data_IF_928909214187
#
_entry.id   IF_928909214187
#
_cell.length_a   1.000
_cell.length_b   1.000
_cell.length_c   1.000
_cell.angle_alpha   90.00
_cell.angle_beta   90.00
_cell.angle_gamma   90.00
#
_symmetry.space_group_name_H-M   'P 1'
#
loop_
_entity.id
_entity.type
_entity.pdbx_description
1 polymer ?
#
# COMPACT_ATOMS: atom_id res chain seq x y z
N UNK A 1 0.89 5.45 -11.66
CA UNK A 1 0.46 6.63 -11.43
C UNK A 1 1.02 8.09 -12.20
N UNK A 2 -0.23 8.89 -12.49
CA UNK A 2 0.07 9.94 -12.87
C UNK A 2 -0.93 11.33 -11.98
N UNK A 3 -0.19 12.20 -12.25
CA UNK A 3 -0.44 13.47 -10.95
C UNK A 3 -1.43 14.14 -12.66
N UNK A 4 -2.17 14.40 -12.14
CA UNK A 4 -3.48 15.57 -12.90
C UNK A 4 -3.64 16.74 -11.92
N UNK A 5 -3.11 18.00 -12.38
CA UNK A 5 -3.32 19.13 -11.97
C UNK A 5 -4.17 19.92 -11.94
N UNK A 6 -4.78 20.62 -11.14
CA UNK A 6 -6.06 21.33 -10.68
C UNK A 6 -7.24 20.86 -11.64
N UNK A 7 -7.72 19.80 -11.36
CA UNK A 7 -9.09 18.94 -11.84
C UNK A 7 -10.16 20.37 -11.14
N UNK A 8 -10.85 20.22 -11.90
CA UNK A 8 -12.53 20.73 -11.69
C UNK A 8 -13.66 20.19 -10.70
N UNK A 9 -13.91 19.99 -9.64
CA UNK A 9 -15.01 19.30 -8.79
C UNK A 9 -16.08 20.10 -9.04
N UNK A 10 -16.66 18.89 -9.74
CA UNK A 10 -18.13 18.86 -10.76
C UNK A 10 -19.66 18.54 -9.19
N UNK A 11 -19.15 17.80 -8.68
CA UNK A 11 -20.28 16.81 -8.18
C UNK A 11 -19.28 16.55 -6.89
N UNK A 12 -20.40 16.28 -5.63
CA UNK A 12 -20.05 15.66 -4.10
C UNK A 12 -21.74 14.79 -4.32
N UNK A 13 -21.21 13.80 -3.73
CA UNK A 13 -22.61 12.98 -3.44
C UNK A 13 -22.23 12.38 -1.53
N UNK A 14 -22.88 12.98 -0.86
CA UNK A 14 -22.13 13.01 0.49
C UNK A 14 -23.27 12.33 1.45
N UNK A 15 -22.83 11.19 2.03
CA UNK A 15 -23.74 10.14 3.10
C UNK A 15 -23.01 10.62 4.81
N UNK A 16 -23.61 10.13 5.75
CA UNK A 16 -22.59 9.62 6.84
C UNK A 16 -21.75 8.88 6.79
N UNK A 17 -21.72 8.02 6.25
CA UNK A 17 -20.94 7.04 5.47
C UNK A 17 -19.84 6.76 4.20
N UNK A 18 -20.13 7.99 3.41
CA UNK A 18 -19.41 8.07 2.24
C UNK A 18 -19.60 9.44 1.87
N UNK A 19 -18.54 9.41 0.86
CA UNK A 19 -18.43 10.77 0.17
C UNK A 19 -17.94 10.45 -1.15
N UNK A 20 -18.29 10.85 -2.06
CA UNK A 20 -17.77 10.52 -3.43
C UNK A 20 -17.20 11.87 -4.17
N UNK A 21 -16.38 12.33 -4.85
CA UNK A 21 -15.54 13.61 -5.14
C UNK A 21 -15.79 13.53 -6.74
N UNK A 22 -16.69 14.23 -7.76
CA UNK A 22 -16.43 13.91 -8.94
C UNK A 22 -15.58 14.91 -9.54
N UNK A 23 -14.50 14.84 -9.75
CA UNK A 23 -13.38 15.87 -10.83
C UNK A 23 -13.14 15.38 -12.28
N UNK A 24 -13.55 16.55 -12.91
CA UNK A 24 -13.65 16.59 -14.22
C UNK A 24 -11.90 16.90 -15.24
N UNK A 25 -11.78 15.94 -16.11
CA UNK A 25 -10.62 16.32 -16.30
C UNK A 25 -10.94 16.38 -18.05
N UNK A 26 -11.08 17.65 -18.27
CA UNK A 26 -11.65 18.34 -19.43
C UNK A 26 -10.64 18.19 -20.75
N UNK A 27 -9.35 17.50 -20.87
CA UNK A 27 -7.97 17.55 -21.77
C UNK A 27 -8.57 16.12 -22.10
N UNK A 28 -8.68 15.04 -21.52
CA UNK A 28 -8.86 14.08 -22.20
C UNK A 28 -10.14 13.59 -21.86
N UNK A 29 -11.38 14.48 -21.32
CA UNK A 29 -12.87 14.32 -21.65
C UNK A 29 -13.73 13.00 -20.75
N UNK A 30 -13.01 12.97 -19.38
CA UNK A 30 -12.89 12.11 -18.55
C UNK A 30 -13.95 12.73 -17.08
N UNK A 31 -13.74 11.66 -16.72
CA UNK A 31 -14.60 12.12 -14.68
C UNK A 31 -13.82 11.60 -13.83
N UNK A 32 -13.13 11.89 -12.79
CA UNK A 32 -11.96 11.16 -11.91
C UNK A 32 -12.92 11.22 -10.42
N UNK A 33 -13.49 9.94 -10.11
CA UNK A 33 -13.80 9.72 -8.66
C UNK A 33 -12.98 9.48 -7.19
N UNK A 34 -13.07 10.21 -6.46
CA UNK A 34 -12.67 9.90 -5.33
C UNK A 34 -13.13 9.61 -3.80
N UNK A 35 -13.01 8.50 -3.41
CA UNK A 35 -13.98 8.09 -2.57
C UNK A 35 -13.78 7.73 -1.13
N UNK A 36 -14.12 8.76 -0.12
CA UNK A 36 -14.08 8.76 1.33
C UNK A 36 -15.07 7.62 2.05
N UNK A 37 -14.83 6.51 2.85
CA UNK A 37 -15.79 6.18 3.64
C UNK A 37 -14.93 6.02 4.89
N UNK A 38 -16.05 6.48 6.08
CA UNK A 38 -16.11 6.53 7.62
C UNK A 38 -16.04 5.04 8.02
N UNK A 39 -16.37 4.21 7.22
CA UNK A 39 -16.42 2.86 7.57
C UNK A 39 -14.97 2.03 7.15
N UNK A 40 -15.18 0.91 7.97
CA UNK A 40 -13.57 -0.10 7.45
C UNK A 40 -14.61 -1.14 6.90
N UNK A 41 -14.13 -1.55 5.45
CA UNK A 41 -14.47 -3.07 4.94
C UNK A 41 -13.63 -4.57 5.87
N UNK A 42 -14.47 -4.93 5.99
CA UNK A 42 -14.40 -6.47 7.18
C UNK A 42 -14.34 -7.38 6.00
N UNK A 43 -13.12 -7.90 5.14
CA UNK A 43 -12.88 -9.14 4.42
C UNK A 43 -13.01 -10.08 4.66
N UNK A 44 -13.14 -10.49 6.04
CA UNK A 44 -13.66 -12.15 6.84
C UNK A 44 -15.03 -12.20 6.71
N UNK A 45 -15.60 -10.70 7.17
CA UNK A 45 -17.01 -11.41 7.11
C UNK A 45 -17.71 -10.33 6.24
N UNK A 46 -17.15 -10.48 5.02
CA UNK A 46 -17.14 -9.54 3.85
C UNK A 46 -18.65 -7.91 4.11
N UNK A 47 -18.25 -7.52 5.26
CA UNK A 47 -19.25 -6.13 5.48
C UNK A 47 -18.59 -5.13 5.98
N UNK A 48 -19.25 -4.21 5.62
CA UNK A 48 -18.33 -2.28 6.44
C UNK A 48 -18.88 -2.76 7.98
N UNK A 49 -17.87 -2.15 8.49
CA UNK A 49 -18.14 -2.18 10.17
C UNK A 49 -17.73 -0.44 10.71
N UNK A 50 -18.02 -0.11 11.42
CA UNK A 50 -17.70 1.25 12.37
C UNK A 50 -16.32 1.01 12.64
N UNK A 51 -15.96 2.30 12.22
CA UNK A 51 -14.09 2.65 12.17
C UNK A 51 -14.44 3.94 13.31
N UNK A 52 -13.79 4.05 14.31
CA UNK A 52 -13.60 5.41 14.92
C UNK A 52 -12.48 5.87 14.45
N UNK A 53 -11.23 5.26 13.93
CA UNK A 53 -9.95 5.37 13.47
C UNK A 53 -10.34 5.74 12.63
N UNK A 54 -11.24 5.19 11.38
CA UNK A 54 -11.51 5.93 9.95
C UNK A 54 -12.21 7.01 9.86
N UNK A 55 -12.96 7.29 10.96
CA UNK A 55 -14.06 8.72 11.49
C UNK A 55 -13.29 9.52 11.36
N UNK A 56 -12.16 9.43 12.44
CA UNK A 56 -11.23 10.50 12.65
C UNK A 56 -10.66 10.75 11.09
N UNK A 57 -9.74 9.62 10.82
CA UNK A 57 -8.46 10.25 9.60
C UNK A 57 -10.02 10.98 8.40
N UNK A 58 -10.72 10.61 8.48
CA UNK A 58 -11.88 11.32 6.75
C UNK A 58 -12.21 12.80 7.56
N UNK A 59 -12.54 12.68 9.11
CA UNK A 59 -12.45 14.34 9.62
C UNK A 59 -11.09 15.39 9.42
N UNK A 60 -10.16 14.63 9.71
CA UNK A 60 -8.75 14.92 9.27
C UNK A 60 -8.17 15.51 7.75
N UNK A 61 -8.83 14.86 6.48
CA UNK A 61 -8.89 15.07 5.66
C UNK A 61 -9.82 15.80 4.68
N UNK A 62 -10.60 15.51 5.65
CA UNK A 62 -11.84 17.41 5.54
C UNK A 62 -11.25 18.29 5.68
N UNK A 63 -10.56 18.41 6.78
CA UNK A 63 -10.40 19.78 7.16
C UNK A 63 -8.98 20.12 6.55
N UNK A 64 -8.53 19.10 6.11
CA UNK A 64 -6.60 19.50 4.73
C UNK A 64 -6.94 19.68 3.74
N UNK A 65 -8.16 19.02 3.23
CA UNK A 65 -8.64 19.73 1.46
C UNK A 65 -9.58 20.34 0.97
N UNK A 66 -10.09 20.60 2.27
CA UNK A 66 -11.48 21.10 2.09
C UNK A 66 -11.56 22.26 3.13
N UNK A 67 -10.96 22.30 4.89
CA UNK A 67 -10.71 23.51 4.94
C UNK A 67 -12.68 23.43 5.73
N UNK A 68 -13.08 22.33 6.21
CA UNK A 68 -14.79 21.86 6.69
C UNK A 68 -13.90 20.90 7.49
N UNK A 69 -15.61 20.54 8.61
CA UNK A 69 -15.84 19.16 8.57
C UNK A 69 -15.83 18.07 8.22
N UNK A 70 -16.24 16.91 8.60
CA UNK A 70 -16.93 16.07 7.10
C UNK A 70 -18.66 16.20 6.51
N UNK A 71 -19.46 16.66 7.91
CA UNK A 71 -20.60 16.70 7.42
C UNK A 71 -20.53 18.14 6.87
N UNK A 72 -20.08 18.55 6.88
CA UNK A 72 -20.14 19.88 6.03
C UNK A 72 -19.75 19.93 4.35
N UNK A 73 -19.07 19.30 3.93
CA UNK A 73 -18.91 18.21 2.57
C UNK A 73 -20.14 18.49 1.78
N UNK A 74 -21.37 18.03 2.72
CA UNK A 74 -22.22 18.50 1.54
C UNK A 74 -22.62 19.95 0.70
N UNK A 75 -22.32 20.56 1.29
CA UNK A 75 -22.53 21.78 0.80
C UNK A 75 -21.12 22.81 0.44
N UNK A 76 -20.13 21.77 -0.10
CA UNK A 76 -19.11 22.53 -1.14
C UNK A 76 -19.50 23.35 -2.54
N UNK A 77 -18.99 24.40 -2.26
CA UNK A 77 -19.01 25.15 -4.38
C UNK A 77 -18.48 24.42 -4.67
N UNK A 78 -19.14 23.24 -5.66
CA UNK A 78 -18.00 22.51 -6.36
C UNK A 78 -18.16 23.31 -7.61
N UNK A 79 -17.99 24.30 -8.16
CA UNK A 79 -17.62 25.10 -9.27
C UNK A 79 -16.56 25.86 -8.85
N UNK A 80 -16.13 26.05 -7.59
CA UNK A 80 -15.14 26.99 -7.37
C UNK A 80 -13.69 25.99 -6.74
N UNK A 81 -13.67 24.83 -6.36
CA UNK A 81 -13.13 23.70 -5.92
C UNK A 81 -11.84 23.40 -7.28
N UNK A 82 -10.63 23.70 -7.03
CA UNK A 82 -10.24 22.78 -8.12
C UNK A 82 -8.60 22.29 -7.53
N UNK A 83 -8.21 21.11 -7.59
CA UNK A 83 -7.51 19.90 -6.71
C UNK A 83 -6.49 19.16 -7.89
N UNK A 84 -5.15 19.10 -7.16
CA UNK A 84 -4.55 17.95 -7.89
C UNK A 84 -4.78 16.86 -7.37
N UNK A 85 -5.03 15.28 -8.14
CA UNK A 85 -5.63 14.89 -8.39
C UNK A 85 -4.18 13.30 -8.50
N UNK A 86 -4.26 12.45 -8.00
CA UNK A 86 -3.38 11.67 -8.57
C UNK A 86 -4.26 10.28 -8.77
N UNK A 87 -3.92 9.72 -10.47
CA UNK A 87 -4.66 8.90 -10.94
C UNK A 87 -4.07 7.58 -10.70
N UNK A 88 -4.90 6.38 -10.91
CA UNK A 88 -4.10 4.89 -10.64
C UNK A 88 -4.58 4.18 -11.56
N UNK A 89 -4.29 3.40 -11.98
CA UNK A 89 -5.22 1.82 -13.21
C UNK A 89 -6.42 2.06 -12.46
N UNK A 90 -6.90 1.77 -10.79
CA UNK A 90 -7.92 1.08 -10.61
C UNK A 90 -8.79 2.23 -9.41
N UNK A 91 -7.78 3.30 -8.80
CA UNK A 91 -8.78 4.09 -8.15
C UNK A 91 -8.32 5.77 -8.42
N UNK A 92 -8.57 6.48 -7.85
CA UNK A 92 -7.53 8.22 -7.73
C UNK A 92 -7.79 8.61 -5.97
N UNK A 93 -7.12 9.47 -6.58
CA UNK A 93 -6.38 9.89 -4.50
C UNK A 93 -6.22 11.55 -4.82
N UNK A 94 -6.43 12.19 -3.29
CA UNK A 94 -6.12 13.65 -3.30
C UNK A 94 -4.29 13.54 -3.04
N UNK A 95 -3.80 12.24 -3.11
CA UNK A 95 -2.43 12.16 -2.43
C UNK A 95 -1.98 11.25 -2.66
N UNK A 96 -0.83 11.39 -3.25
CA UNK A 96 0.24 10.47 -3.92
C UNK A 96 0.26 8.87 -2.47
N UNK A 97 0.14 7.48 -3.69
CA UNK A 97 0.10 6.56 -2.56
C UNK A 97 1.22 5.83 -3.00
N UNK A 98 1.92 5.72 -2.21
CA UNK A 98 2.60 4.35 -2.76
C UNK A 98 1.94 3.15 -2.65
N UNK A 99 1.66 2.46 -3.91
CA UNK A 99 1.29 1.60 -4.69
C UNK A 99 2.41 0.35 -4.41
N UNK A 100 2.22 -0.66 -3.54
CA UNK A 100 3.26 -1.76 -3.74
C UNK A 100 2.45 -2.83 -5.02
N UNK A 101 2.79 -3.26 -5.75
CA UNK A 101 2.27 -4.13 -7.04
C UNK A 101 2.71 -5.37 -6.67
N UNK A 102 1.58 -7.04 -7.00
CA UNK A 102 1.73 -8.18 -7.05
C UNK A 102 2.16 -8.85 -8.30
N UNK A 103 2.81 -9.19 -7.96
CA UNK A 103 3.40 -10.28 -9.17
C UNK A 103 1.99 -11.27 -9.61
N UNK A 104 1.28 -11.56 -10.92
CA UNK A 104 0.45 -12.28 -11.77
C UNK A 104 1.11 -13.98 -11.33
N UNK A 105 0.49 -15.26 -11.63
CA UNK A 105 0.44 -16.21 -11.53
C UNK A 105 1.19 -16.54 -12.75
N UNK A 106 1.23 -15.62 -13.94
CA UNK A 106 2.11 -15.48 -14.78
C UNK A 106 3.49 -15.81 -15.05
N UNK A 107 3.77 -14.85 -13.95
CA UNK A 107 5.06 -14.20 -13.74
C UNK A 107 6.08 -15.43 -12.88
N UNK A 108 5.07 -16.43 -13.01
CA UNK A 108 5.94 -17.72 -11.95
C UNK A 108 7.18 -18.48 -12.43
N UNK A 109 8.14 -18.32 -11.61
CA UNK A 109 9.53 -18.84 -12.44
C UNK A 109 10.20 -17.64 -13.13
N UNK A 110 10.05 -16.40 -13.02
CA UNK A 110 10.39 -14.96 -13.41
C UNK A 110 11.75 -14.90 -12.32
N UNK A 111 13.02 -15.00 -13.05
CA UNK A 111 14.30 -14.01 -12.21
C UNK A 111 14.92 -12.79 -12.60
N UNK A 112 15.23 -12.40 -11.93
CA UNK A 112 15.86 -11.30 -12.01
C UNK A 112 16.50 -10.21 -10.92
N UNK A 113 17.22 -9.51 -11.45
CA UNK A 113 18.62 -8.46 -10.68
C UNK A 113 17.39 -7.12 -10.12
N UNK A 114 17.19 -6.65 -8.86
CA UNK A 114 17.24 -5.57 -8.69
C UNK A 114 17.89 -4.63 -7.55
N UNK A 115 17.91 -3.52 -7.34
CA UNK A 115 18.65 -2.95 -5.92
C UNK A 115 17.12 -2.97 -4.69
N UNK A 116 17.55 -2.86 -3.50
CA UNK A 116 16.39 -2.63 -2.68
C UNK A 116 16.05 -1.21 -2.44
N UNK A 117 14.96 -0.88 -2.68
CA UNK A 117 14.27 0.71 -1.84
C UNK A 117 14.12 1.13 -0.63
N UNK A 118 13.71 -0.22 -0.04
CA UNK A 118 12.91 0.14 1.19
C UNK A 118 12.98 -0.78 2.08
N UNK A 119 13.14 -0.64 3.30
CA UNK A 119 13.39 -1.56 4.26
C UNK A 119 12.45 -2.05 5.86
N UNK A 120 11.24 -2.29 5.92
CA UNK A 120 10.03 -1.76 6.76
C UNK A 120 9.78 -3.11 7.47
N UNK A 121 9.95 -2.93 9.05
CA UNK A 121 9.69 -3.78 10.07
C UNK A 121 8.31 -3.61 10.71
N UNK A 122 7.35 -4.27 10.52
CA UNK A 122 6.21 -4.37 10.86
C UNK A 122 5.63 -5.55 12.59
N UNK A 123 4.53 -5.21 12.85
CA UNK A 123 4.18 -5.91 14.03
C UNK A 123 4.15 -7.38 13.47
N UNK A 124 3.55 -7.61 12.17
CA UNK A 124 3.25 -8.59 11.29
C UNK A 124 4.69 -9.62 11.01
N UNK A 125 5.57 -8.66 10.20
CA UNK A 125 6.44 -9.32 9.30
C UNK A 125 8.05 -8.22 8.86
N UNK A 126 8.70 -8.30 8.27
CA UNK A 126 9.63 -7.85 7.80
C UNK A 126 9.07 -7.63 6.37
N UNK A 127 9.25 -6.30 5.24
CA UNK A 127 8.54 -5.96 3.86
C UNK A 127 10.92 -5.52 3.69
N UNK A 128 10.43 -6.20 2.50
CA UNK A 128 12.22 -5.57 1.68
C UNK A 128 11.34 -5.08 0.20
N UNK A 129 11.03 -3.71 0.05
CA UNK A 129 10.98 -3.08 -1.43
C UNK A 129 12.12 -2.95 -2.19
N UNK A 130 11.08 -3.09 -3.55
CA UNK A 130 12.21 -3.25 -4.81
C UNK A 130 11.45 -2.20 -5.85
N UNK A 131 12.33 -2.12 -6.51
CA UNK A 131 11.66 -2.17 -8.05
C UNK A 131 11.71 -2.35 -8.86
N UNK A 132 10.84 -3.01 -10.01
CA UNK A 132 11.09 -3.87 -10.96
C UNK A 132 9.85 -3.29 -12.16
N UNK A 133 10.42 -3.23 -13.17
CA UNK A 133 9.47 -2.35 -14.25
C UNK A 133 8.99 -1.00 -13.90
N UNK A 134 9.74 -0.38 -13.16
CA UNK A 134 9.28 0.88 -13.12
C UNK A 134 8.37 1.01 -11.80
N UNK A 135 7.33 -0.09 -11.23
CA UNK A 135 6.75 -0.27 -10.43
C UNK A 135 7.35 -0.69 -9.03
N UNK A 136 6.70 -0.47 -7.23
CA UNK A 136 7.00 -0.63 -6.37
C UNK A 136 6.53 -2.14 -6.12
N UNK A 137 7.42 -2.96 -5.77
CA UNK A 137 6.68 -4.57 -5.39
C UNK A 137 8.03 -5.43 -4.04
N UNK A 138 7.19 -5.65 -3.26
CA UNK A 138 8.30 -6.53 -1.97
C UNK A 138 7.97 -7.17 -1.82
N UNK A 139 9.04 -8.54 -1.04
CA UNK A 139 9.24 -9.72 -0.48
C UNK A 139 9.00 -9.39 0.55
N UNK A 140 8.37 -10.35 1.43
CA UNK A 140 7.43 -10.24 2.91
C UNK A 140 8.65 -11.61 3.68
N UNK A 141 9.00 -11.27 5.00
CA UNK A 141 9.57 -12.55 5.78
C UNK A 141 8.58 -11.99 6.63
N UNK A 142 7.27 -13.06 6.81
CA UNK A 142 6.04 -12.68 7.90
C UNK A 142 6.60 -13.79 9.44
N UNK A 143 6.04 -12.98 10.41
CA UNK A 143 6.04 -13.68 11.56
C UNK A 143 4.63 -13.77 12.02
N UNK A 144 3.65 -13.18 11.52
CA UNK A 144 2.48 -13.08 12.04
C UNK A 144 1.87 -14.61 12.49
N UNK A 145 0.79 -14.89 13.42
CA UNK A 145 -0.11 -15.79 14.00
C UNK A 145 -1.92 -15.16 14.10
N UNK A 146 -2.12 -16.27 12.89
CA UNK A 146 -3.61 -16.13 13.08
C UNK A 146 -4.05 -16.65 14.78
N UNK A 147 -5.29 -15.78 15.41
CA UNK A 147 -5.81 -16.10 16.54
C UNK A 147 -7.13 -15.97 16.47
N UNK A 148 -7.59 -17.14 16.01
CA UNK A 148 -9.16 -17.37 16.00
C UNK A 148 -10.64 -15.81 16.84
N UNK A 149 -11.04 -15.34 16.12
CA UNK A 149 -11.91 -14.57 16.80
C UNK A 149 -11.07 -13.70 17.05
N UNK A 150 -9.58 -12.91 16.81
CA UNK A 150 -9.22 -11.62 17.61
C UNK A 150 -8.53 -11.55 16.85
N UNK A 151 -7.69 -12.14 15.61
CA UNK A 151 -7.21 -11.70 14.34
C UNK A 151 -5.92 -11.96 14.14
N UNK A 152 -4.48 -10.98 13.28
CA UNK A 152 -3.58 -11.62 13.37
C UNK A 152 -2.23 -10.84 14.26
N UNK A 153 -1.31 -11.47 14.97
CA UNK A 153 -0.48 -11.23 15.97
C UNK A 153 0.83 -11.41 15.32
N UNK A 154 1.91 -10.89 16.47
CA UNK A 154 3.44 -11.09 15.70
C UNK A 154 3.65 -12.21 16.49
N UNK A 155 4.42 -13.20 16.19
CA UNK A 155 4.89 -14.32 16.98
C UNK A 155 6.32 -14.35 17.44
N UNK A 156 6.81 -14.24 18.49
CA UNK A 156 8.15 -14.15 18.69
C UNK A 156 8.78 -15.35 18.42
N UNK A 157 8.29 -16.20 18.67
CA UNK A 157 9.50 -17.63 18.05
C UNK A 157 9.83 -17.62 16.70
N UNK A 158 8.64 -17.01 16.06
CA UNK A 158 8.63 -16.96 14.37
C UNK A 158 9.58 -15.73 14.07
N UNK A 159 9.09 -14.93 14.65
CA UNK A 159 10.06 -13.57 14.57
C UNK A 159 11.39 -13.41 14.83
N UNK A 160 12.13 -14.54 15.67
CA UNK A 160 13.53 -14.98 15.69
C UNK A 160 13.83 -15.58 14.87
N UNK A 161 13.19 -16.66 14.55
CA UNK A 161 13.46 -17.81 13.25
C UNK A 161 13.89 -17.07 12.02
N UNK A 162 13.09 -16.18 11.51
CA UNK A 162 12.98 -14.62 10.66
C UNK A 162 14.30 -14.12 10.18
N UNK A 163 14.46 -13.22 11.88
CA UNK A 163 16.14 -12.65 11.92
C UNK A 163 17.03 -13.70 11.62
N UNK A 164 17.01 -14.69 12.41
CA UNK A 164 18.09 -15.60 11.72
C UNK A 164 18.39 -15.89 10.34
N UNK A 165 17.09 -16.22 9.50
CA UNK A 165 17.22 -16.88 8.20
C UNK A 165 17.66 -14.99 7.36
N UNK A 166 17.34 -13.81 7.97
CA UNK A 166 17.53 -12.74 7.51
C UNK A 166 19.11 -12.99 7.74
N UNK A 167 20.04 -12.76 8.51
CA UNK A 167 21.48 -12.63 8.90
C UNK A 167 21.51 -13.90 7.91
N UNK A 168 21.26 -15.25 7.70
CA UNK A 168 21.86 -16.22 7.18
C UNK A 168 21.84 -15.73 5.50
N UNK A 169 20.94 -15.32 5.26
CA UNK A 169 20.43 -14.73 3.37
C UNK A 169 21.26 -14.20 3.03
N UNK A 170 21.39 -12.71 3.76
CA UNK A 170 22.06 -11.38 3.69
C UNK A 170 23.44 -11.49 4.47
N UNK A 171 24.02 -11.73 5.22
CA UNK A 171 25.58 -11.50 6.34
C UNK A 171 25.28 -10.20 6.95
N UNK A 172 23.90 -9.34 6.88
CA UNK A 172 24.06 -8.84 7.91
C UNK A 172 23.34 -8.73 9.07
N UNK A 173 23.80 -8.40 10.33
CA UNK A 173 22.91 -8.25 11.51
C UNK A 173 21.28 -7.50 11.28
N UNK A 174 20.35 -8.28 12.31
CA UNK A 174 18.70 -8.12 11.84
C UNK A 174 18.79 -6.61 12.26
N UNK A 175 19.78 -5.98 12.90
CA UNK A 175 19.55 -4.70 13.79
C UNK A 175 20.21 -3.86 12.97
N UNK A 176 20.83 -4.23 12.28
CA UNK A 176 21.42 -3.64 10.66
C UNK A 176 20.76 -3.91 9.16
N UNK A 177 19.58 -4.09 9.56
CA UNK A 177 18.67 -4.26 8.55
C UNK A 177 19.36 -3.28 7.52
N UNK A 178 18.43 -2.00 7.56
CA UNK A 178 18.64 -1.04 6.92
C UNK A 178 19.76 -0.56 6.12
N UNK A 179 20.96 -1.75 6.30
CA UNK A 179 22.02 -1.56 5.38
C UNK A 179 21.80 -2.42 4.10
N UNK A 180 20.62 -3.32 3.87
CA UNK A 180 20.13 -4.01 2.63
C UNK A 180 19.50 -2.98 2.18
N UNK A 181 19.30 -1.32 1.92
CA UNK A 181 19.25 -0.62 1.14
C UNK A 181 20.17 -0.52 0.07
N UNK A 182 19.33 0.13 -1.25
CA UNK A 182 20.48 0.54 -2.41
C UNK A 182 21.45 -1.06 -2.67
N UNK A 183 21.71 -2.26 -1.91
CA UNK A 183 22.45 -3.07 -2.19
C UNK A 183 21.24 -3.76 -3.58
N UNK A 184 22.07 -4.56 -4.11
CA UNK A 184 21.56 -5.32 -5.28
C UNK A 184 21.10 -6.96 -4.86
N UNK A 185 19.76 -6.98 -5.73
CA UNK A 185 19.24 -8.34 -4.85
C UNK A 185 18.79 -9.17 -6.26
N UNK A 186 18.82 -10.52 -6.36
CA UNK A 186 18.21 -11.24 -7.28
C UNK A 186 16.54 -12.21 -7.00
N UNK A 187 15.97 -11.72 -7.47
CA UNK A 187 14.70 -12.15 -7.12
C UNK A 187 13.89 -13.15 -7.82
N UNK A 188 13.39 -13.95 -7.36
CA UNK A 188 12.70 -15.04 -7.91
C UNK A 188 11.00 -15.29 -7.72
N UNK A 189 10.32 -14.88 -8.61
CA UNK A 189 8.71 -15.27 -8.54
C UNK A 189 8.50 -16.68 -7.82
N UNK A 190 8.18 -16.85 -7.19
CA UNK A 190 7.49 -18.27 -6.84
C UNK A 190 6.09 -18.14 -6.60
N UNK A 191 5.30 -19.26 -6.06
CA UNK A 191 3.86 -19.28 -5.56
C UNK A 191 4.10 -20.20 -4.44
N UNK A 192 3.10 -19.88 -3.34
CA UNK A 192 2.52 -20.47 -2.49
C UNK A 192 1.16 -20.14 -1.92
N UNK A 193 0.41 -21.86 -2.09
CA UNK A 193 -1.34 -21.76 -1.79
C UNK A 193 -1.82 -20.98 -2.89
N UNK A 194 -1.01 -20.94 -4.10
CA UNK A 194 -2.06 -20.42 -5.45
C UNK A 194 -1.64 -19.22 -5.54
N UNK A 195 -0.82 -18.14 -4.46
CA UNK A 195 -0.61 -16.54 -4.64
C UNK A 195 1.15 -16.73 -4.81
N UNK A 196 1.30 -15.72 -6.08
CA UNK A 196 2.78 -15.01 -6.16
C UNK A 196 3.38 -14.89 -5.22
N UNK A 197 4.26 -14.54 -4.95
CA UNK A 197 5.04 -13.75 -4.16
C UNK A 197 6.78 -13.82 -4.31
N UNK A 198 7.31 -12.49 -4.15
CA UNK A 198 8.95 -12.40 -4.42
C UNK A 198 9.68 -12.84 -3.55
N UNK A 199 10.71 -14.12 -3.66
CA UNK A 199 11.70 -14.74 -3.18
C UNK A 199 13.04 -14.24 -3.44
N UNK A 200 13.48 -13.60 -2.08
CA UNK A 200 14.59 -12.46 -2.73
C UNK A 200 15.70 -13.94 -2.13
N UNK A 201 16.90 -13.89 -3.25
CA UNK A 201 17.78 -15.38 -3.16
C UNK A 201 18.92 -14.77 -2.11
N UNK A 202 19.40 -15.77 -1.81
CA UNK A 202 20.71 -15.68 -0.94
C UNK A 202 22.03 -14.67 -1.64
N UNK A 203 22.65 -13.70 -1.03
CA UNK A 203 23.82 -13.37 -2.13
C UNK A 203 24.70 -14.50 -2.04
N UNK A 204 25.35 -14.37 -3.43
CA UNK A 204 26.16 -15.52 -3.31
C UNK A 204 27.57 -15.24 -2.62
N UNK A 205 27.86 -16.56 -1.75
CA UNK A 205 29.15 -16.66 -0.96
C UNK A 205 30.27 -16.51 -1.66
N UNK A 206 31.28 -15.43 -1.68
CA UNK A 206 32.27 -15.00 -2.10
C UNK A 206 32.79 -16.18 -1.58
N UNK A 207 33.94 -17.37 -2.75
CA UNK A 207 34.17 -18.34 -3.09
C UNK A 207 35.89 -17.57 -2.37
N UNK A 208 36.32 -18.17 -1.41
CA UNK A 208 37.48 -17.35 -0.48
C UNK A 208 38.84 -18.31 -1.49
#
# INVERSE_FOLDING_TARGET
MEKLELLELIEVEHTAERTVFTFLDRDRGEVRDITWNTKKYDKDNNKWIASPEQEEKVEEWSQEYFNCSYPELANLVVQEIRRDIYGYDTFNSFWEVNQVYKFSPEDKGQIFSTTVTDVVEEVSGLKIKFMYEDKEYQSNMGWAKFVEGTGWFGDPVKKEKQKAKFETKFGIPFAEKDQLIGKDIMVEVDTAFGKPYADIKAFPKKKK
#
